data_IF_209210874726
#
_entry.id   IF_209210874726
#
_cell.length_a   1.000
_cell.length_b   1.000
_cell.length_c   1.000
_cell.angle_alpha   90.00
_cell.angle_beta   90.00
_cell.angle_gamma   90.00
#
_symmetry.space_group_name_H-M   'P 1'
#
loop_
_entity.id
_entity.type
_entity.pdbx_description
1 polymer ?
#
# COMPACT_ATOMS: atom_id res chain seq x y z
N UNK A 1 -10.95 -14.38 -25.69
CA UNK A 1 -11.53 -13.90 -24.81
C UNK A 1 -11.11 -12.25 -24.72
N UNK A 2 -11.83 -11.21 -25.07
CA UNK A 2 -10.99 -9.49 -24.47
C UNK A 2 -10.81 -9.54 -23.08
N UNK A 3 -9.51 -9.34 -22.84
CA UNK A 3 -8.95 -8.57 -21.48
C UNK A 3 -9.78 -7.77 -21.28
N UNK A 4 -10.58 -7.40 -20.15
CA UNK A 4 -10.62 -6.42 -19.57
C UNK A 4 -9.56 -4.96 -19.52
N UNK A 5 -9.53 -4.04 -20.17
CA UNK A 5 -8.51 -3.05 -19.88
C UNK A 5 -9.13 -2.14 -18.30
N UNK A 6 -8.96 -2.49 -17.19
CA UNK A 6 -9.31 -1.83 -16.09
C UNK A 6 -8.75 -0.48 -16.47
N UNK A 7 -9.32 0.55 -16.91
CA UNK A 7 -8.83 1.71 -16.69
C UNK A 7 -8.34 2.21 -15.66
N UNK A 8 -7.07 2.12 -14.85
CA UNK A 8 -6.92 2.55 -13.49
C UNK A 8 -6.86 4.58 -13.77
N UNK A 9 -7.78 4.79 -13.87
CA UNK A 9 -8.38 6.09 -12.80
C UNK A 9 -7.09 6.25 -11.62
N UNK A 10 -6.06 6.43 -11.78
CA UNK A 10 -4.56 7.24 -10.90
C UNK A 10 -5.47 8.55 -10.53
N UNK A 11 -6.52 8.61 -9.81
CA UNK A 11 -6.82 9.81 -9.11
C UNK A 11 -5.76 10.53 -8.40
N UNK A 12 -5.61 11.50 -8.79
CA UNK A 12 -4.51 12.64 -8.68
C UNK A 12 -4.97 13.09 -7.43
N UNK A 13 -3.90 13.09 -6.49
CA UNK A 13 -3.63 13.20 -5.05
C UNK A 13 -3.76 14.31 -4.87
N UNK A 14 -4.45 15.47 -5.32
CA UNK A 14 -4.89 16.89 -4.95
C UNK A 14 -4.45 16.74 -2.76
N UNK A 15 -3.04 17.20 -2.92
CA UNK A 15 -3.01 17.36 -1.50
C UNK A 15 -4.36 18.02 -0.65
N UNK A 16 -4.75 16.96 0.03
CA UNK A 16 -5.67 17.21 1.09
C UNK A 16 -5.27 17.38 2.02
N UNK A 17 -5.84 18.65 3.36
CA UNK A 17 -5.35 18.03 4.71
C UNK A 17 -5.77 17.54 5.69
N UNK A 18 -4.37 17.31 6.49
CA UNK A 18 -4.81 16.31 7.27
C UNK A 18 -6.02 16.05 7.98
N UNK A 19 -7.27 17.20 8.03
CA UNK A 19 -8.19 17.46 8.64
C UNK A 19 -9.16 16.59 7.73
N UNK A 20 -9.48 16.42 6.57
CA UNK A 20 -10.06 16.15 5.04
C UNK A 20 -10.15 14.79 5.14
N UNK A 21 -8.88 14.36 5.21
CA UNK A 21 -8.58 12.99 5.40
C UNK A 21 -10.27 11.94 6.09
N UNK A 22 -10.41 11.27 4.60
CA UNK A 22 -11.59 9.76 5.40
C UNK A 22 -11.07 9.55 5.56
N UNK A 23 -11.77 8.14 6.83
CA UNK A 23 -10.97 6.91 7.14
C UNK A 23 -10.88 6.16 6.65
N UNK A 24 -11.07 6.14 5.63
CA UNK A 24 -10.28 4.99 4.35
C UNK A 24 -9.30 5.58 4.12
N UNK A 25 -9.31 6.33 3.58
CA UNK A 25 -8.21 7.53 3.08
C UNK A 25 -6.86 6.96 4.74
N UNK A 26 -7.25 7.22 5.92
CA UNK A 26 -6.40 7.14 7.13
C UNK A 26 -5.71 6.02 7.15
N UNK A 27 -6.63 4.64 7.00
CA UNK A 27 -6.48 3.05 6.73
C UNK A 27 -5.21 3.09 5.84
N UNK A 28 -5.50 3.40 4.67
CA UNK A 28 -4.72 3.49 3.59
C UNK A 28 -3.64 3.86 3.77
N UNK A 29 -3.32 5.65 4.60
CA UNK A 29 -1.93 5.95 5.17
C UNK A 29 -0.89 4.68 5.89
N UNK A 30 -1.86 4.44 6.95
CA UNK A 30 -1.50 3.54 8.53
C UNK A 30 -1.15 2.09 7.75
N UNK A 31 -1.47 1.81 6.64
CA UNK A 31 -1.42 0.04 6.00
C UNK A 31 -0.04 0.38 5.45
N UNK A 32 -0.24 1.30 4.59
CA UNK A 32 1.29 1.43 3.57
C UNK A 32 2.58 1.92 4.51
N UNK A 33 2.47 2.81 5.56
CA UNK A 33 3.61 3.12 6.58
C UNK A 33 3.85 1.39 7.28
N UNK A 34 3.03 0.93 7.67
CA UNK A 34 3.20 -0.97 8.47
C UNK A 34 3.93 -1.60 7.75
N UNK A 35 3.47 -1.23 6.00
CA UNK A 35 3.96 -2.00 5.41
C UNK A 35 5.53 -1.65 4.71
N UNK A 36 5.54 -0.31 4.60
CA UNK A 36 7.22 0.60 4.77
C UNK A 36 8.15 -0.12 5.99
N UNK A 37 7.81 -0.06 6.79
CA UNK A 37 8.16 -0.34 8.37
C UNK A 37 8.40 -1.79 8.13
N UNK A 38 7.42 -2.82 7.87
CA UNK A 38 7.99 -4.29 7.86
C UNK A 38 8.39 -5.08 6.58
N UNK A 39 8.77 -4.55 5.34
CA UNK A 39 9.06 -4.63 4.28
C UNK A 39 7.92 -5.61 3.09
N UNK A 40 6.75 -5.12 4.09
CA UNK A 40 5.87 -6.45 3.41
C UNK A 40 5.35 -6.04 2.14
N UNK A 41 4.44 -6.95 1.54
CA UNK A 41 3.84 -6.07 0.16
C UNK A 41 2.04 -6.95 0.71
N UNK A 42 1.80 -6.95 -0.53
CA UNK A 42 0.14 -6.77 -0.37
C UNK A 42 -0.36 -8.16 -0.65
N UNK A 43 0.30 -9.37 -1.16
CA UNK A 43 0.65 -10.75 -0.75
C UNK A 43 0.96 -10.65 0.92
N UNK A 44 1.80 -10.35 1.46
CA UNK A 44 2.48 -10.52 2.90
C UNK A 44 1.11 -10.51 3.50
N UNK A 45 0.31 -9.15 3.53
CA UNK A 45 -0.68 -8.82 4.41
C UNK A 45 -2.05 -10.02 4.40
N UNK A 46 -2.40 -10.13 2.91
CA UNK A 46 -2.99 -10.73 2.40
C UNK A 46 -3.40 -12.35 3.41
N UNK A 47 -1.53 -12.98 2.79
CA UNK A 47 -1.41 -14.11 3.64
C UNK A 47 -1.76 -14.03 5.41
N UNK A 48 -1.42 -13.04 5.86
CA UNK A 48 -0.97 -12.79 7.28
C UNK A 48 -2.83 -12.87 7.74
N UNK A 49 -4.00 -12.10 6.74
CA UNK A 49 -4.83 -11.51 7.37
C UNK A 49 -6.15 -12.99 6.65
N UNK A 50 -5.53 -13.91 5.67
CA UNK A 50 -6.27 -15.00 5.20
C UNK A 50 -7.50 -14.42 4.33
N UNK A 51 -6.51 -13.25 3.46
CA UNK A 51 -7.87 -13.11 2.49
C UNK A 51 -7.23 -12.88 1.19
N UNK A 52 -7.82 -12.31 -0.16
CA UNK A 52 -7.26 -12.59 -1.74
C UNK A 52 -6.42 -11.02 -1.20
N UNK A 53 -5.37 -11.36 -1.96
CA UNK A 53 -4.40 -10.48 -2.22
C UNK A 53 -5.44 -9.05 -3.61
N UNK A 54 -5.70 -9.83 -3.86
CA UNK A 54 -6.78 -8.71 -4.60
C UNK A 54 -8.04 -7.70 -3.55
N UNK A 55 -8.69 -8.49 -2.64
CA UNK A 55 -8.61 -7.87 -1.53
C UNK A 55 -8.25 -7.05 -1.24
N UNK A 56 -7.15 -7.14 -0.53
CA UNK A 56 -5.96 -6.10 0.07
C UNK A 56 -5.56 -5.22 -0.65
N UNK A 57 -5.51 -5.11 -2.03
CA UNK A 57 -5.13 -4.49 -3.40
C UNK A 57 -6.45 -3.50 -3.20
N UNK A 58 -7.75 -3.82 -2.95
CA UNK A 58 -8.64 -2.80 -2.93
C UNK A 58 -8.69 -2.09 -1.78
N UNK A 59 -8.98 -2.81 -0.28
CA UNK A 59 -8.51 -1.87 0.89
C UNK A 59 -7.31 -0.73 0.80
N UNK A 60 -6.08 -1.48 0.14
CA UNK A 60 -4.92 -0.75 0.17
C UNK A 60 -4.99 0.79 -0.95
N UNK A 61 -5.90 0.78 -1.52
CA UNK A 61 -6.65 1.92 -2.80
C UNK A 61 -7.53 2.87 -1.79
N UNK A 62 -8.40 2.64 -0.79
CA UNK A 62 -9.61 3.21 -0.38
C UNK A 62 -11.04 2.57 -0.94
N UNK A 63 -10.84 1.64 -2.14
CA UNK A 63 -11.76 1.03 -2.49
C UNK A 63 -13.03 0.26 -1.97
N UNK A 64 -12.77 -0.40 -0.74
CA UNK A 64 -13.39 -1.07 -0.17
C UNK A 64 -13.35 -0.84 1.40
N UNK A 65 -14.28 -0.20 1.61
CA UNK A 65 -14.53 -0.58 3.17
C UNK A 65 -13.96 -1.93 4.27
N UNK A 66 -13.56 -1.83 5.14
CA UNK A 66 -12.99 -2.45 5.99
C UNK A 66 -14.09 -2.99 6.79
N UNK A 67 -14.61 -3.81 7.12
CA UNK A 67 -15.73 -4.15 8.25
C UNK A 67 -14.64 -4.22 9.70
N UNK A 68 -15.20 -3.80 10.87
CA UNK A 68 -14.99 -4.09 11.99
C UNK A 68 -14.67 -5.66 12.60
N UNK A 69 -14.93 -6.51 12.17
CA UNK A 69 -14.28 -7.72 12.04
C UNK A 69 -13.33 -7.42 11.43
N UNK A 70 -13.08 -7.18 10.54
CA UNK A 70 -11.54 -7.29 9.62
C UNK A 70 -10.69 -6.45 10.54
N UNK A 71 -10.96 -5.31 10.79
CA UNK A 71 -10.28 -4.25 11.43
C UNK A 71 -9.54 -5.07 12.73
N UNK A 72 -10.39 -5.79 14.07
CA UNK A 72 -10.49 -6.57 14.75
C UNK A 72 -9.13 -7.63 14.38
N UNK A 73 -9.19 -8.17 13.20
CA UNK A 73 -8.15 -9.17 12.74
C UNK A 73 -6.42 -8.67 11.92
N UNK A 74 -6.78 -7.07 11.61
CA UNK A 74 -5.86 -6.71 11.29
C UNK A 74 -4.63 -6.42 12.81
N UNK A 75 -5.55 -5.72 13.79
CA UNK A 75 -4.70 -5.26 15.13
C UNK A 75 -4.34 -6.62 15.28
N UNK A 76 -4.82 -7.71 15.97
CA UNK A 76 -4.36 -9.13 16.24
C UNK A 76 -3.19 -9.49 15.29
N UNK A 77 -3.59 -9.72 14.20
CA UNK A 77 -2.35 -10.45 13.03
C UNK A 77 -1.18 -9.61 12.83
N UNK A 78 -1.67 -8.08 12.53
CA UNK A 78 -0.52 -7.11 12.50
C UNK A 78 0.33 -6.94 13.97
N UNK A 79 -0.40 -7.35 14.89
CA UNK A 79 0.08 -6.65 16.30
C UNK A 79 0.04 -5.11 16.27
N UNK A 80 -0.94 -4.71 15.74
CA UNK A 80 -0.57 -3.14 15.97
C UNK A 80 -1.84 -2.51 16.69
N UNK A 81 -1.49 -1.57 17.53
CA UNK A 81 -3.26 -0.82 18.19
C UNK A 81 -3.92 -0.26 16.60
N UNK A 82 -5.06 0.09 17.16
CA UNK A 82 -6.03 0.35 16.43
C UNK A 82 -5.53 2.02 15.79
N UNK A 83 -4.96 2.58 16.91
CA UNK A 83 -4.04 4.11 16.55
C UNK A 83 -3.07 3.99 15.41
N UNK A 84 -2.23 2.76 15.60
CA UNK A 84 -1.24 2.69 14.87
C UNK A 84 -1.75 2.13 12.75
N UNK A 85 -3.08 2.30 12.86
CA UNK A 85 -4.02 1.85 11.68
C UNK A 85 -4.50 3.15 11.16
N UNK A 86 -4.71 4.37 11.74
CA UNK A 86 -4.98 5.73 11.90
C UNK A 86 -4.33 6.53 11.92
N UNK A 87 -3.70 6.90 12.51
CA UNK A 87 -2.62 7.50 12.72
C UNK A 87 -2.18 7.83 11.15
N UNK A 88 -2.10 9.21 10.80
CA UNK A 88 -1.61 9.92 9.67
C UNK A 88 -0.41 10.66 9.77
N UNK A 89 0.79 10.50 9.53
CA UNK A 89 1.75 12.01 9.73
C UNK A 89 1.93 13.00 8.50
N UNK A 90 2.55 14.19 8.55
CA UNK A 90 2.73 14.80 7.61
C UNK A 90 3.91 14.50 6.63
N UNK A 91 4.22 13.34 6.83
CA UNK A 91 5.05 12.36 6.44
C UNK A 91 4.76 11.53 5.35
N UNK A 92 3.01 10.88 5.58
CA UNK A 92 2.58 10.01 4.94
C UNK A 92 1.53 10.75 3.73
N UNK A 93 1.47 12.01 3.66
CA UNK A 93 1.08 13.11 2.95
C UNK A 93 2.16 13.38 2.03
N UNK A 94 3.40 13.01 2.30
CA UNK A 94 4.12 13.38 0.91
C UNK A 94 4.10 12.70 -0.34
N UNK A 95 4.29 13.79 -1.42
CA UNK A 95 4.04 12.89 -2.38
C UNK A 95 5.21 11.51 -2.79
N UNK A 96 5.16 10.71 -3.31
CA UNK A 96 5.80 9.62 -4.05
C UNK A 96 6.94 9.69 -5.15
N UNK A 97 7.43 10.82 -4.82
CA UNK A 97 8.58 11.15 -6.06
C UNK A 97 9.57 10.67 -5.93
N UNK A 98 10.15 10.31 -4.75
CA UNK A 98 11.53 9.43 -4.18
C UNK A 98 11.39 7.82 -4.35
N UNK A 99 10.56 7.33 -3.88
CA UNK A 99 10.40 5.75 -4.03
C UNK A 99 11.31 5.03 -5.01
N UNK A 100 10.21 5.77 -7.23
CA UNK A 100 10.41 4.76 -7.97
C UNK A 100 11.50 5.04 -8.64
N UNK A 101 12.47 6.03 -8.22
CA UNK A 101 13.70 6.33 -8.58
C UNK A 101 14.95 5.24 -7.82
N UNK A 102 14.49 4.72 -6.91
CA UNK A 102 14.99 3.49 -6.03
C UNK A 102 14.85 1.97 -6.59
N UNK A 103 13.44 1.99 -6.97
CA UNK A 103 12.97 0.46 -7.43
C UNK A 103 14.09 0.48 -9.08
N UNK A 104 13.77 1.52 -10.04
CA UNK A 104 14.45 1.43 -11.56
C UNK A 104 15.48 1.45 -11.16
N UNK A 105 16.64 2.47 -10.47
CA UNK A 105 18.16 1.90 -10.04
C UNK A 105 18.16 0.60 -10.17
N UNK A 106 17.36 -0.39 -9.24
CA UNK A 106 18.27 -1.78 -8.43
C UNK A 106 17.64 -2.14 -9.73
N UNK A 107 16.71 -2.72 -10.75
CA UNK A 107 16.87 -3.17 -11.93
C UNK A 107 17.89 -2.86 -12.86
N UNK A 108 18.33 -2.09 -13.09
CA UNK A 108 19.52 -1.37 -14.12
C UNK A 108 20.86 -1.99 -13.81
N UNK A 109 21.34 -1.93 -12.25
CA UNK A 109 22.32 -2.90 -11.75
C UNK A 109 22.27 -4.35 -12.17
N UNK A 110 21.20 -4.72 -11.85
CA UNK A 110 21.38 -6.68 -12.32
C UNK A 110 21.01 -7.10 -13.80
N UNK A 111 20.55 -5.98 -14.71
CA UNK A 111 20.94 -6.67 -16.02
C UNK A 111 22.23 -6.16 -16.80
N UNK A 112 23.26 -5.76 -16.22
CA UNK A 112 24.40 -5.28 -16.70
C UNK A 112 25.53 -6.34 -16.24
N UNK A 113 24.82 -6.75 -15.21
CA UNK A 113 25.93 -7.97 -14.50
C UNK A 113 25.69 -9.52 -15.58
N UNK A 114 24.60 -9.68 -16.53
CA UNK A 114 24.44 -10.61 -16.88
C UNK A 114 24.64 -10.56 -18.70
N UNK A 115 25.13 -9.12 -19.08
CA UNK A 115 25.07 -8.61 -20.42
C UNK A 115 26.39 -8.62 -20.63
N UNK A 116 27.53 -8.91 -19.50
CA UNK A 116 29.21 -8.94 -19.88
C UNK A 116 29.84 -9.82 -19.59
N UNK A 117 29.35 -11.20 -19.78
CA UNK A 117 29.53 -12.69 -18.98
C UNK A 117 29.31 -13.20 -20.53
N UNK A 118 28.61 -13.03 -21.54
CA UNK A 118 28.29 -13.72 -22.87
C UNK A 118 29.08 -12.83 -24.14
#
# INVERSE_FOLDING_TARGET
MPRFQGENKGEETTIKDLKELTFQERLVFGLERIKAQRGWKNKDLAAKLDVTEGYMSQVGRGMRDVKLTMLDKMTRELQVSICDLFEVSEEDLQPPGQEEKRRKSKKKTTERHYAECA
#
